data_IF_995469162830
#
_entry.id   IF_995469162830
#
_cell.length_a   1.000
_cell.length_b   1.000
_cell.length_c   1.000
_cell.angle_alpha   90.00
_cell.angle_beta   90.00
_cell.angle_gamma   90.00
#
_symmetry.space_group_name_H-M   'P 1'
#
loop_
_entity.id
_entity.type
_entity.pdbx_description
1 polymer ?
#
# COMPACT_ATOMS: atom_id res chain seq x y z
N UNK A 1 0.84 -6.69 25.76
CA UNK A 1 1.26 -5.38 25.50
C UNK A 1 1.87 -6.34 23.99
N UNK A 2 1.36 -6.36 22.73
CA UNK A 2 2.07 -6.70 21.61
C UNK A 2 3.75 -6.18 21.43
N UNK A 3 4.63 -6.49 21.56
CA UNK A 3 5.88 -6.19 21.23
C UNK A 3 5.73 -7.19 19.77
N UNK A 4 6.06 -5.75 19.30
CA UNK A 4 6.56 -6.23 17.65
C UNK A 4 7.75 -6.09 17.22
N UNK A 5 8.29 -7.47 16.82
CA UNK A 5 9.82 -7.43 16.77
C UNK A 5 9.80 -6.82 15.97
N UNK A 6 11.04 -5.83 16.00
CA UNK A 6 11.86 -4.89 14.79
C UNK A 6 12.68 -5.61 14.08
N UNK A 7 12.64 -5.65 13.06
CA UNK A 7 14.02 -5.90 12.12
C UNK A 7 14.14 -6.95 11.69
N UNK A 8 14.42 -6.88 9.76
CA UNK A 8 16.03 -7.30 9.99
C UNK A 8 16.97 -5.44 9.36
N UNK A 9 18.35 -5.68 9.60
CA UNK A 9 19.21 -5.27 9.30
C UNK A 9 19.12 -4.92 7.59
N UNK A 10 19.03 -3.86 7.05
CA UNK A 10 19.53 -3.54 5.35
C UNK A 10 20.23 -3.33 5.06
N UNK A 11 21.51 -3.84 4.45
CA UNK A 11 22.87 -2.93 4.10
C UNK A 11 22.62 -2.10 2.96
N UNK A 12 23.17 -0.99 3.71
CA UNK A 12 23.31 0.20 2.75
C UNK A 12 23.84 -0.04 0.85
N UNK A 13 23.22 0.74 0.21
CA UNK A 13 23.17 0.75 -1.17
C UNK A 13 22.58 0.04 -2.22
N UNK A 14 21.35 0.13 -2.47
CA UNK A 14 20.92 0.83 -3.89
C UNK A 14 19.25 0.75 -4.05
N UNK A 15 18.66 2.36 -4.37
CA UNK A 15 17.50 2.64 -4.53
C UNK A 15 16.31 1.30 -5.08
N UNK A 16 17.73 0.23 -6.00
CA UNK A 16 16.53 -0.24 -6.94
C UNK A 16 15.88 -1.54 -6.17
N UNK A 17 16.96 -1.90 -4.63
CA UNK A 17 16.69 -3.38 -4.22
C UNK A 17 15.08 -3.05 -3.16
N UNK A 18 14.88 -1.93 -2.79
CA UNK A 18 13.31 -1.26 -2.71
C UNK A 18 12.54 -1.48 -3.04
N UNK A 19 12.79 -0.82 -4.65
CA UNK A 19 11.35 -1.14 -5.90
C UNK A 19 11.37 -2.67 -5.83
N UNK A 20 12.29 -3.66 -5.96
CA UNK A 20 12.50 -4.53 -6.33
C UNK A 20 11.65 -5.52 -5.04
N UNK A 21 12.10 -5.59 -3.73
CA UNK A 21 11.61 -6.18 -2.59
C UNK A 21 10.18 -5.87 -2.58
N UNK A 22 9.91 -4.07 -2.75
CA UNK A 22 8.05 -4.05 -2.80
C UNK A 22 7.37 -4.53 -3.84
N UNK A 23 7.81 -4.67 -5.45
CA UNK A 23 7.44 -5.50 -6.59
C UNK A 23 7.64 -6.68 -5.95
N UNK A 24 8.37 -7.33 -5.51
CA UNK A 24 8.35 -9.18 -4.85
C UNK A 24 6.91 -9.82 -3.75
N UNK A 25 7.17 -8.45 -3.23
CA UNK A 25 6.15 -8.62 -2.26
C UNK A 25 4.80 -8.60 -2.97
N UNK A 26 4.62 -7.79 -3.73
CA UNK A 26 2.55 -7.00 -4.20
C UNK A 26 2.75 -8.43 -5.33
N UNK A 27 3.90 -9.17 -5.80
CA UNK A 27 3.68 -10.29 -7.22
C UNK A 27 2.83 -11.76 -6.13
N UNK A 28 3.68 -12.18 -5.43
CA UNK A 28 3.43 -12.95 -3.93
C UNK A 28 1.92 -12.77 -3.83
N UNK A 29 1.51 -11.55 -3.32
CA UNK A 29 -0.01 -11.00 -2.32
C UNK A 29 -0.38 -9.54 -2.39
N UNK A 30 -1.71 -9.32 -2.11
CA UNK A 30 -1.72 -8.18 -2.15
C UNK A 30 -1.66 -7.20 -0.91
N UNK A 31 -0.99 -6.57 -1.03
CA UNK A 31 -0.40 -5.94 0.44
C UNK A 31 -1.23 -4.41 0.86
N UNK A 32 -1.30 -4.12 1.92
CA UNK A 32 -1.81 -2.46 2.10
C UNK A 32 -0.16 -1.76 2.39
N UNK A 33 -0.51 -0.39 2.00
CA UNK A 33 0.75 0.69 2.29
C UNK A 33 1.64 0.34 3.76
N UNK A 34 0.79 -0.18 4.55
CA UNK A 34 1.08 -0.15 6.16
C UNK A 34 1.98 -1.95 5.92
N UNK A 35 1.03 -2.52 5.62
CA UNK A 35 2.09 -4.20 5.60
C UNK A 35 3.35 -4.07 5.34
N UNK A 36 3.13 -3.67 3.59
CA UNK A 36 4.55 -3.19 2.75
C UNK A 36 5.62 -2.65 3.96
N UNK A 37 4.75 -1.27 4.23
CA UNK A 37 6.19 -0.60 5.82
C UNK A 37 6.42 -1.53 6.63
N UNK A 38 5.23 -2.34 7.26
CA UNK A 38 5.57 -3.15 8.17
C UNK A 38 7.24 -4.49 7.79
N UNK A 39 6.81 -4.88 6.72
CA UNK A 39 7.92 -6.16 5.67
C UNK A 39 9.14 -5.33 5.40
N UNK A 40 8.97 -4.34 4.47
CA UNK A 40 9.98 -4.06 4.17
C UNK A 40 10.93 -2.74 5.26
N UNK A 41 10.07 -2.07 6.05
CA UNK A 41 10.84 -1.29 7.18
C UNK A 41 11.16 0.26 7.19
N UNK A 42 10.51 0.42 5.75
CA UNK A 42 10.03 1.88 5.41
C UNK A 42 8.50 2.66 6.07
N UNK A 43 8.76 3.98 5.55
CA UNK A 43 7.34 4.39 6.37
C UNK A 43 6.54 4.39 5.07
N UNK A 44 5.13 4.83 5.91
CA UNK A 44 4.26 4.11 4.83
C UNK A 44 4.25 5.37 3.24
N UNK A 45 4.73 6.59 3.61
CA UNK A 45 4.73 7.70 2.87
C UNK A 45 5.79 7.25 1.90
N UNK A 46 7.12 6.55 2.26
CA UNK A 46 7.93 6.43 1.12
C UNK A 46 7.18 4.95 0.50
N UNK A 47 6.64 3.99 0.97
CA UNK A 47 5.96 2.81 0.41
C UNK A 47 4.81 3.81 -0.72
N UNK A 48 4.08 4.71 -0.62
CA UNK A 48 3.21 5.46 -1.25
C UNK A 48 4.08 5.92 -2.66
N UNK A 49 5.06 6.88 -2.44
CA UNK A 49 6.12 6.88 -3.28
C UNK A 49 6.67 6.11 -4.12
N UNK A 50 7.03 5.13 -3.99
CA UNK A 50 7.57 3.85 -4.23
C UNK A 50 6.37 2.86 -5.39
N UNK A 51 5.47 2.86 -4.43
CA UNK A 51 4.08 2.25 -5.45
C UNK A 51 3.57 3.23 -6.51
N UNK A 52 3.82 4.82 -6.33
CA UNK A 52 3.70 5.94 -7.36
C UNK A 52 4.59 5.69 -8.63
N UNK A 53 5.83 5.19 -8.35
CA UNK A 53 7.25 5.34 -9.45
C UNK A 53 6.66 3.52 -9.95
N UNK A 54 6.09 2.31 -9.56
CA UNK A 54 5.73 1.21 -10.00
C UNK A 54 4.66 1.59 -11.09
N UNK A 55 3.74 2.31 -10.37
CA UNK A 55 2.36 2.73 -11.12
C UNK A 55 2.44 3.30 -12.69
N UNK A 56 3.70 4.18 -12.55
CA UNK A 56 4.18 4.65 -13.73
C UNK A 56 4.98 4.19 -14.71
N UNK A 57 5.65 2.93 -14.00
CA UNK A 57 6.52 2.49 -14.37
C UNK A 57 5.59 1.05 -15.59
N UNK A 58 5.77 0.98 -16.89
CA UNK A 58 4.86 0.94 -17.79
C UNK A 58 4.74 -0.68 -18.35
N UNK A 59 5.24 -0.90 -17.22
CA UNK A 59 5.24 -2.60 -17.57
C UNK A 59 5.09 -3.73 -15.67
N UNK A 60 4.98 -2.93 -14.92
CA UNK A 60 4.88 -3.51 -13.58
C UNK A 60 3.27 -4.30 -12.89
N UNK A 61 2.35 -4.06 -14.22
CA UNK A 61 1.28 -4.68 -14.10
C UNK A 61 0.61 -4.14 -12.61
N UNK A 62 0.88 -3.06 -12.14
CA UNK A 62 0.21 -2.65 -10.95
C UNK A 62 -1.33 -2.83 -10.43
N UNK A 63 -1.79 -3.92 -10.35
CA UNK A 63 -3.05 -3.22 -9.82
C UNK A 63 -3.55 -2.63 -8.05
N UNK A 64 -3.94 -2.01 -7.95
CA UNK A 64 -4.33 -1.16 -7.03
C UNK A 64 -5.95 -0.94 -6.49
N UNK A 65 -6.27 -2.04 -5.64
CA UNK A 65 -7.61 -2.46 -5.04
C UNK A 65 -8.00 -1.07 -4.26
N UNK A 66 -9.31 -0.01 -4.86
CA UNK A 66 -9.52 0.74 -4.30
C UNK A 66 -10.16 0.28 -2.67
N UNK A 67 -9.58 1.41 -2.00
CA UNK A 67 -10.20 1.64 -0.36
C UNK A 67 -11.78 1.04 -0.17
N UNK A 68 -12.63 0.22 0.92
CA UNK A 68 -13.91 -0.09 0.36
C UNK A 68 -14.50 0.47 1.62
N UNK A 69 -15.41 1.33 2.34
CA UNK A 69 -16.41 1.83 3.40
C UNK A 69 -16.42 0.29 4.33
N UNK A 70 -16.25 -0.65 4.95
CA UNK A 70 -16.50 -1.57 5.32
C UNK A 70 -18.36 -1.06 6.12
N UNK A 71 -18.79 -0.08 6.31
CA UNK A 71 -20.04 0.33 7.17
C UNK A 71 -21.05 0.16 5.90
N UNK A 72 -21.18 0.34 4.70
CA UNK A 72 -21.86 0.37 3.41
C UNK A 72 -21.51 0.15 2.28
N UNK A 73 -19.85 -0.68 2.44
CA UNK A 73 -19.60 -1.25 0.82
C UNK A 73 -18.90 -0.34 -0.66
N UNK A 74 -19.05 1.14 -0.14
CA UNK A 74 -19.01 1.57 -1.02
C UNK A 74 -17.35 2.06 -1.72
N UNK A 75 -16.88 1.82 -2.97
CA UNK A 75 -15.46 1.26 -3.29
C UNK A 75 -15.04 2.96 -3.94
N UNK A 76 -14.07 3.29 -3.31
CA UNK A 76 -13.28 4.58 -3.53
C UNK A 76 -12.96 4.50 -4.66
N UNK A 77 -13.06 4.12 -5.98
CA UNK A 77 -12.41 3.68 -7.17
C UNK A 77 -11.97 4.92 -8.16
N UNK A 78 -13.39 6.09 -7.79
CA UNK A 78 -12.81 7.10 -8.36
C UNK A 78 -11.65 8.63 -7.91
N UNK A 79 -11.27 8.26 -6.58
CA UNK A 79 -10.07 8.64 -6.13
C UNK A 79 -8.84 8.49 -5.92
N UNK A 80 -8.10 8.43 -6.96
CA UNK A 80 -6.52 8.48 -7.25
C UNK A 80 -5.77 8.60 -6.15
N UNK A 81 -6.36 9.48 -5.16
CA UNK A 81 -5.69 10.16 -3.56
C UNK A 81 -4.90 8.75 -3.18
N UNK A 82 -3.50 8.81 -2.48
CA UNK A 82 -3.01 7.55 -1.93
C UNK A 82 -3.61 8.48 -0.42
N UNK A 83 -4.01 9.31 -0.53
CA UNK A 83 -4.76 9.45 1.07
C UNK A 83 -6.37 9.18 1.25
N UNK A 84 -6.78 8.15 1.79
CA UNK A 84 -7.96 7.88 2.13
C UNK A 84 -8.83 9.04 2.52
N UNK A 85 -9.96 9.48 2.06
CA UNK A 85 -11.08 10.13 2.60
C UNK A 85 -11.54 9.98 4.08
N UNK A 86 -10.92 10.72 5.24
CA UNK A 86 -11.65 10.45 6.48
C UNK A 86 -13.22 9.75 6.67
N UNK A 87 -14.31 10.11 5.66
CA UNK A 87 -15.37 9.68 5.53
C UNK A 87 -15.87 8.99 4.73
N UNK A 88 -16.59 8.63 4.65
CA UNK A 88 -17.48 8.00 3.62
C UNK A 88 -18.37 9.05 3.05
N UNK A 89 -18.73 9.21 1.80
CA UNK A 89 -19.89 10.27 1.24
C UNK A 89 -21.42 9.46 1.16
N UNK A 90 -21.10 8.37 1.60
CA UNK A 90 -22.47 7.54 1.65
C UNK A 90 -23.20 7.61 3.01
N UNK A 91 -22.36 6.84 3.64
CA UNK A 91 -22.50 6.80 4.95
C UNK A 91 -22.11 7.32 5.96
N UNK A 92 -21.38 8.07 5.62
CA UNK A 92 -20.17 9.42 6.50
C UNK A 92 -19.86 8.20 7.93
N UNK A 93 -19.68 7.30 7.56
CA UNK A 93 -18.76 6.08 9.00
C UNK A 93 -17.62 6.18 8.68
N UNK A 94 -16.72 6.39 9.43
CA UNK A 94 -15.49 6.60 9.23
C UNK A 94 -14.56 5.14 9.08
N UNK A 95 -15.42 3.89 8.76
CA UNK A 95 -14.69 2.26 9.01
C UNK A 95 -14.38 2.13 7.54
N UNK A 96 -13.29 2.73 7.14
CA UNK A 96 -12.87 2.60 5.65
C UNK A 96 -11.62 1.26 5.63
N UNK A 97 -11.66 0.57 4.69
CA UNK A 97 -10.47 -0.35 4.47
C UNK A 97 -9.27 0.14 3.97
N UNK A 98 -8.30 0.15 4.08
CA UNK A 98 -7.05 0.70 3.56
C UNK A 98 -7.17 0.03 2.06
N UNK A 99 -6.58 0.44 1.00
CA UNK A 99 -6.30 0.27 -0.19
C UNK A 99 -5.14 -0.61 -0.59
N UNK A 100 -5.50 -1.56 -1.09
CA UNK A 100 -4.57 -2.80 -1.36
C UNK A 100 -3.67 -2.60 -2.59
N UNK A 101 -2.49 -3.19 -3.04
CA UNK A 101 -1.80 -3.10 -3.77
C UNK A 101 -1.35 -4.65 -4.36
N UNK A 102 -1.35 -4.93 -5.34
CA UNK A 102 -0.65 -6.22 -5.78
C UNK A 102 -0.01 -5.91 -7.46
N UNK A 103 0.85 -6.94 -7.86
CA UNK A 103 1.11 -7.19 -8.97
C UNK A 103 0.61 -8.23 -10.00
N UNK A 104 -0.26 -7.89 -11.32
CA UNK A 104 -0.80 -9.32 -12.25
C UNK A 104 0.27 -9.11 -12.97
#
# INVERSE_FOLDING_TARGET
>A
MRIRPKQPDIPADRPETLRHEITALLIEESLTAREISERVGIQEKEVLEHLEHIKIARHAGLVITAALCLACGFSFRKRERLKGPGRCPVCRSEHIAEPRFSIR
#
